data_IF_293462718992
#
_entry.id   IF_293462718992
#
_cell.length_a   1.000
_cell.length_b   1.000
_cell.length_c   1.000
_cell.angle_alpha   90.00
_cell.angle_beta   90.00
_cell.angle_gamma   90.00
#
_symmetry.space_group_name_H-M   'P 1'
#
loop_
_entity.id
_entity.type
_entity.pdbx_description
1 polymer ?
#
# COMPACT_ATOMS: atom_id res chain seq x y z
N UNK A 1 38.33 5.00 31.56
CA UNK A 1 37.40 5.75 32.05
C UNK A 1 36.00 5.41 31.52
N UNK A 2 35.11 4.93 32.23
CA UNK A 2 34.14 4.67 31.86
C UNK A 2 32.86 5.64 31.43
N UNK A 3 32.34 4.99 30.15
CA UNK A 3 31.69 6.25 29.86
C UNK A 3 30.04 5.88 30.15
N UNK A 4 28.72 6.42 30.93
CA UNK A 4 28.22 5.68 30.92
C UNK A 4 27.05 6.09 29.98
N UNK A 5 26.03 4.98 29.65
CA UNK A 5 24.67 4.73 28.46
C UNK A 5 23.89 5.55 29.36
N UNK A 6 23.20 6.77 28.65
CA UNK A 6 21.86 7.50 29.10
C UNK A 6 20.88 7.02 30.23
N UNK A 7 20.35 6.83 30.84
CA UNK A 7 19.13 6.35 31.86
C UNK A 7 17.86 6.77 30.85
N UNK A 8 16.83 6.19 30.71
CA UNK A 8 15.77 5.83 29.79
C UNK A 8 14.69 7.08 30.77
N UNK A 9 15.21 7.68 31.86
CA UNK A 9 14.57 8.77 32.64
C UNK A 9 14.21 10.10 32.67
N UNK A 10 14.38 10.86 31.53
CA UNK A 10 14.36 12.06 31.28
C UNK A 10 13.36 12.46 30.16
N UNK A 11 12.97 11.71 29.75
CA UNK A 11 11.20 12.17 29.14
C UNK A 11 10.37 12.49 29.72
N UNK A 12 10.14 13.96 30.39
CA UNK A 12 8.64 14.05 31.05
C UNK A 12 7.52 14.60 29.66
N UNK A 13 6.12 14.41 29.94
CA UNK A 13 5.37 13.42 29.51
C UNK A 13 4.64 14.18 28.05
N UNK A 14 4.70 13.16 26.89
CA UNK A 14 4.31 13.58 25.83
C UNK A 14 2.81 13.37 25.68
N UNK A 15 2.36 12.74 26.77
CA UNK A 15 1.46 12.57 27.23
C UNK A 15 -0.03 13.59 27.38
N UNK A 16 0.30 14.84 27.85
CA UNK A 16 -0.15 16.11 27.93
C UNK A 16 -0.68 17.02 27.00
N UNK A 17 0.84 16.99 25.95
CA UNK A 17 0.23 17.42 24.67
C UNK A 17 -1.05 17.16 23.64
N UNK A 18 -0.90 15.23 23.88
CA UNK A 18 -1.76 14.65 22.75
C UNK A 18 -3.48 14.86 23.50
N UNK A 19 -3.71 15.01 24.71
CA UNK A 19 -4.57 15.20 25.28
C UNK A 19 -5.70 16.54 25.07
N UNK A 20 -5.06 17.85 24.61
CA UNK A 20 -5.76 18.78 23.88
C UNK A 20 -5.98 18.73 22.81
N UNK A 21 -5.33 17.66 22.07
CA UNK A 21 -6.06 17.93 20.26
C UNK A 21 -7.34 17.07 20.53
N UNK A 22 -7.87 16.05 21.07
CA UNK A 22 -8.96 15.36 21.20
C UNK A 22 -9.93 16.66 21.37
N UNK A 23 -9.94 17.84 22.22
CA UNK A 23 -10.29 18.86 22.18
C UNK A 23 -11.08 19.70 21.64
N UNK A 24 -9.63 19.58 20.76
CA UNK A 24 -10.12 20.65 19.39
C UNK A 24 -10.50 20.58 18.16
N UNK A 25 -10.61 19.41 17.74
CA UNK A 25 -10.73 18.54 16.61
C UNK A 25 -12.59 18.49 16.60
N UNK A 26 -13.38 19.02 17.25
CA UNK A 26 -14.76 19.23 17.50
C UNK A 26 -15.03 17.56 17.05
N UNK A 27 -14.67 16.67 17.67
CA UNK A 27 -15.18 14.94 17.46
C UNK A 27 -16.11 14.87 18.79
N UNK A 28 -17.45 14.23 18.00
CA UNK A 28 -18.47 14.09 19.12
C UNK A 28 -17.86 13.01 20.78
N UNK A 29 -17.94 14.33 21.34
CA UNK A 29 -17.85 13.66 23.20
C UNK A 29 -18.96 13.62 23.53
N UNK A 30 -19.17 12.03 23.52
CA UNK A 30 -20.74 11.33 23.85
C UNK A 30 -20.37 11.81 25.66
N UNK A 31 -21.11 12.64 26.40
CA UNK A 31 -21.18 13.09 28.12
C UNK A 31 -22.46 11.64 28.46
N UNK A 32 -21.79 11.02 29.22
CA UNK A 32 -22.18 10.25 30.30
C UNK A 32 -22.66 11.11 31.34
N UNK A 33 -23.71 12.07 31.15
CA UNK A 33 -24.89 12.04 32.01
C UNK A 33 -25.79 13.54 30.99
N UNK A 34 -27.00 12.79 30.96
CA UNK A 34 -28.33 13.94 31.39
C UNK A 34 -29.80 13.10 31.29
N UNK A 35 -30.05 12.59 32.15
CA UNK A 35 -31.25 12.17 32.48
C UNK A 35 -32.51 13.16 32.12
N UNK A 36 -33.15 13.17 31.34
CA UNK A 36 -35.01 13.49 30.65
C UNK A 36 -34.68 14.52 29.63
N UNK A 37 -35.22 13.80 28.52
CA UNK A 37 -35.24 14.34 27.21
C UNK A 37 -36.29 14.62 26.79
N UNK A 38 -37.12 15.62 26.14
CA UNK A 38 -38.74 15.45 25.83
C UNK A 38 -39.18 14.67 24.37
N UNK A 39 -40.64 14.93 24.46
CA UNK A 39 -41.25 13.57 23.69
C UNK A 39 -40.93 13.37 22.40
N UNK A 40 -40.19 14.32 21.63
CA UNK A 40 -40.15 13.93 20.41
C UNK A 40 -38.75 13.87 20.25
N UNK A 41 -37.77 13.69 21.37
CA UNK A 41 -36.28 13.30 20.96
C UNK A 41 -36.56 11.96 21.60
N UNK A 42 -37.84 11.64 22.55
CA UNK A 42 -37.84 10.21 22.52
C UNK A 42 -38.51 9.51 21.26
N UNK A 43 -39.25 9.86 20.46
CA UNK A 43 -39.72 9.81 19.24
C UNK A 43 -38.35 9.45 18.06
N UNK A 44 -37.60 10.31 17.88
CA UNK A 44 -36.09 10.32 17.19
C UNK A 44 -35.30 8.74 17.75
N UNK A 45 -34.75 8.62 18.72
CA UNK A 45 -34.38 7.97 19.11
C UNK A 45 -34.96 6.64 19.08
N UNK A 46 -36.30 6.24 19.66
CA UNK A 46 -36.87 5.14 19.31
C UNK A 46 -36.96 5.01 17.37
N UNK A 47 -37.18 5.38 16.63
CA UNK A 47 -36.97 5.86 15.73
C UNK A 47 -35.61 4.99 14.42
N UNK A 48 -34.56 6.01 15.22
CA UNK A 48 -33.24 5.10 14.85
C UNK A 48 -32.85 4.42 15.62
N UNK A 49 -33.06 3.69 16.90
CA UNK A 49 -33.31 2.30 17.02
C UNK A 49 -34.01 1.05 16.35
N UNK A 50 -35.04 2.05 15.88
CA UNK A 50 -35.93 0.63 15.46
C UNK A 50 -35.00 0.59 13.93
N UNK A 51 -34.53 1.45 13.40
CA UNK A 51 -33.74 1.56 11.93
C UNK A 51 -32.29 0.62 12.16
N UNK A 52 -31.75 0.70 13.81
CA UNK A 52 -30.62 -0.14 13.76
C UNK A 52 -31.29 -1.92 14.23
N UNK A 53 -32.26 -2.03 14.41
CA UNK A 53 -32.98 -3.14 14.98
C UNK A 53 -33.18 -3.52 13.13
N UNK A 54 -33.59 -3.00 12.75
CA UNK A 54 -34.28 -3.09 11.34
C UNK A 54 -32.75 -3.56 10.39
N UNK A 55 -31.56 -2.87 10.45
CA UNK A 55 -30.43 -2.80 10.05
C UNK A 55 -30.00 -4.44 10.36
N UNK A 56 -30.16 -4.13 11.72
CA UNK A 56 -29.61 -5.71 12.61
C UNK A 56 -30.12 -6.71 11.89
N UNK A 57 -31.50 -6.60 12.01
CA UNK A 57 -32.61 -7.74 11.26
C UNK A 57 -31.99 -8.33 9.97
N UNK A 58 -31.82 -6.97 9.33
CA UNK A 58 -31.69 -7.74 7.82
C UNK A 58 -30.05 -7.73 7.41
N UNK A 59 -28.87 -7.55 8.84
CA UNK A 59 -27.87 -8.45 8.96
C UNK A 59 -27.67 -9.59 9.06
N UNK A 60 -28.98 -10.39 10.28
CA UNK A 60 -29.04 -11.25 10.83
C UNK A 60 -30.33 -12.13 10.59
N UNK A 61 -30.92 -11.43 9.88
CA UNK A 61 -32.03 -13.27 9.13
C UNK A 61 -31.36 -12.92 7.57
N UNK A 62 -30.60 -14.35 7.08
CA UNK A 62 -30.44 -14.56 6.16
C UNK A 62 -31.70 -14.32 4.80
N UNK A 63 -31.61 -13.22 4.34
CA UNK A 63 -32.54 -12.82 3.29
C UNK A 63 -31.10 -12.77 2.33
N UNK A 64 -30.79 -13.70 1.64
CA UNK A 64 -29.93 -13.67 -0.33
C UNK A 64 -30.51 -12.19 -0.67
N UNK A 65 -29.98 -11.24 -0.79
CA UNK A 65 -29.50 -10.64 -2.13
C UNK A 65 -28.87 -10.96 -3.31
N UNK A 66 -29.21 -11.96 -3.60
CA UNK A 66 -28.65 -12.31 -5.23
C UNK A 66 -29.43 -13.58 -5.05
N UNK A 67 -30.45 -12.88 -5.99
CA UNK A 67 -31.06 -14.07 -6.30
C UNK A 67 -30.29 -15.58 -7.67
N UNK A 68 -30.68 -16.76 -7.73
CA UNK A 68 -29.76 -17.73 -8.46
C UNK A 68 -29.34 -17.10 -9.66
N UNK A 69 -31.01 -16.59 -10.42
CA UNK A 69 -31.44 -15.66 -11.65
C UNK A 69 -30.63 -14.48 -12.27
N UNK A 70 -29.97 -13.44 -10.72
CA UNK A 70 -29.15 -12.29 -10.70
C UNK A 70 -27.96 -12.67 -10.75
N UNK A 71 -27.88 -13.95 -10.21
CA UNK A 71 -25.86 -14.53 -10.21
C UNK A 71 -26.14 -15.46 -11.87
N UNK A 72 -27.20 -16.00 -12.09
CA UNK A 72 -26.68 -16.66 -13.50
C UNK A 72 -26.33 -15.04 -14.63
N UNK A 73 -27.51 -14.32 -14.57
CA UNK A 73 -27.46 -13.10 -15.52
C UNK A 73 -25.79 -12.64 -15.56
N UNK A 74 -25.39 -12.25 -14.29
CA UNK A 74 -23.97 -11.97 -14.05
C UNK A 74 -22.83 -12.41 -14.59
N UNK A 75 -22.92 -14.10 -14.24
CA UNK A 75 -22.33 -14.59 -14.87
C UNK A 75 -22.38 -15.25 -16.35
N UNK A 76 -23.82 -14.61 -17.08
CA UNK A 76 -23.46 -15.06 -18.38
C UNK A 76 -23.17 -13.92 -18.71
N UNK A 77 -23.32 -12.25 -17.99
CA UNK A 77 -22.72 -11.34 -18.90
C UNK A 77 -20.99 -11.72 -18.44
N UNK A 78 -21.12 -12.17 -17.35
CA UNK A 78 -19.24 -12.02 -17.85
C UNK A 78 -18.72 -13.02 -18.94
N UNK A 79 -19.50 -14.43 -19.19
CA UNK A 79 -19.41 -15.22 -20.02
C UNK A 79 -19.36 -14.36 -21.77
N UNK A 80 -20.50 -13.31 -21.94
CA UNK A 80 -20.55 -13.09 -23.46
C UNK A 80 -19.30 -11.76 -23.02
N UNK A 81 -19.03 -11.15 -22.19
CA UNK A 81 -17.83 -10.15 -22.26
C UNK A 81 -16.24 -10.81 -22.56
N UNK A 82 -16.67 -12.12 -22.08
CA UNK A 82 -15.16 -12.68 -21.44
C UNK A 82 -14.92 -14.20 -21.54
N UNK A 83 -15.14 -14.47 -22.90
CA UNK A 83 -15.40 -16.14 -22.94
C UNK A 83 -13.90 -17.08 -22.87
N UNK A 84 -12.74 -16.08 -22.37
CA UNK A 84 -11.73 -16.87 -22.03
C UNK A 84 -11.14 -17.03 -20.64
N UNK A 85 -12.08 -16.71 -20.14
CA UNK A 85 -11.81 -16.31 -18.37
C UNK A 85 -12.11 -17.90 -17.63
N UNK A 86 -13.30 -18.39 -18.65
CA UNK A 86 -13.88 -19.49 -17.85
C UNK A 86 -12.81 -20.85 -18.31
N UNK A 87 -11.92 -20.97 -19.18
CA UNK A 87 -11.29 -21.94 -19.40
C UNK A 87 -9.55 -22.41 -19.01
N UNK A 88 -9.55 -21.90 -17.59
CA UNK A 88 -8.57 -22.40 -16.69
C UNK A 88 -9.12 -23.17 -15.70
N UNK A 89 -9.14 -23.96 -15.65
CA UNK A 89 -10.01 -24.49 -14.20
C UNK A 89 -8.58 -25.59 -13.44
N UNK A 90 -7.28 -24.76 -13.45
CA UNK A 90 -6.15 -25.37 -12.64
C UNK A 90 -5.65 -24.06 -12.06
N UNK A 91 -6.32 -23.45 -10.69
CA UNK A 91 -6.11 -21.92 -10.37
C UNK A 91 -5.55 -22.02 -9.15
N UNK A 92 -4.74 -23.14 -8.69
CA UNK A 92 -4.36 -23.12 -7.63
C UNK A 92 -2.97 -22.96 -8.09
N UNK A 93 -2.22 -23.52 -9.10
CA UNK A 93 -0.84 -23.90 -9.51
C UNK A 93 -0.15 -22.29 -9.72
N UNK A 94 -0.95 -21.37 -9.78
CA UNK A 94 -0.99 -20.17 -10.24
C UNK A 94 -0.82 -18.87 -9.12
N UNK A 95 -0.29 -19.78 -8.18
CA UNK A 95 -0.22 -18.70 -6.65
C UNK A 95 0.62 -18.98 -5.88
N UNK A 96 1.76 -17.64 -5.62
CA UNK A 96 2.50 -18.20 -4.97
C UNK A 96 2.71 -18.45 -3.53
N UNK A 97 2.91 -18.93 -2.46
CA UNK A 97 2.50 -19.87 -1.10
C UNK A 97 2.42 -18.83 -0.20
N UNK A 98 3.68 -17.74 -0.66
CA UNK A 98 3.53 -16.54 0.94
C UNK A 98 3.45 -15.38 0.58
N UNK A 99 3.05 -15.32 -0.40
CA UNK A 99 2.15 -14.29 -1.04
C UNK A 99 0.60 -14.10 -1.47
N UNK A 100 -0.47 -14.11 -0.34
CA UNK A 100 -1.66 -13.86 -0.44
C UNK A 100 -2.06 -13.19 -2.18
N UNK A 101 -2.97 -14.20 -2.63
CA UNK A 101 -3.62 -13.35 -4.47
C UNK A 101 -4.30 -12.16 -3.78
N UNK A 102 -4.04 -11.01 -3.45
CA UNK A 102 -4.80 -9.74 -3.22
C UNK A 102 -3.90 -8.74 -4.34
N UNK A 103 -4.31 -8.25 -4.88
CA UNK A 103 -4.00 -6.88 -5.57
C UNK A 103 -5.22 -5.76 -5.56
N UNK A 104 -3.72 -4.62 -5.08
CA UNK A 104 -4.16 -3.60 -4.24
C UNK A 104 -3.87 -2.08 -5.64
N UNK A 105 -4.74 -1.31 -5.42
CA UNK A 105 -4.17 0.13 -6.38
C UNK A 105 -4.94 0.84 -5.55
N UNK A 106 -4.27 2.32 -5.38
CA UNK A 106 -4.97 3.53 -4.91
C UNK A 106 -4.84 4.48 -5.40
N UNK A 107 -6.60 5.09 -5.42
CA UNK A 107 -7.39 6.43 -5.79
C UNK A 107 -7.66 6.88 -4.95
N UNK A 108 -7.32 7.63 -4.61
CA UNK A 108 -7.83 8.78 -3.20
C UNK A 108 -8.84 9.64 -3.79
N UNK A 109 -8.90 10.18 -4.78
CA UNK A 109 -9.73 10.78 -5.74
C UNK A 109 -10.99 10.01 -6.84
N UNK A 110 -10.90 8.75 -6.21
CA UNK A 110 -11.55 7.57 -6.60
C UNK A 110 -12.42 8.10 -7.66
N UNK A 111 -13.17 7.78 -9.24
CA UNK A 111 -14.37 7.94 -9.94
C UNK A 111 -14.22 6.48 -10.46
N UNK A 112 -15.66 6.22 -10.81
CA UNK A 112 -15.89 4.90 -11.19
C UNK A 112 -15.31 4.82 -12.90
N UNK A 113 -15.07 6.14 -13.25
CA UNK A 113 -14.22 6.09 -14.75
C UNK A 113 -12.66 5.82 -15.05
N UNK A 114 -12.41 5.55 -13.46
CA UNK A 114 -10.71 5.52 -13.16
C UNK A 114 -10.59 4.22 -13.58
N UNK A 115 -11.87 2.80 -12.85
CA UNK A 115 -11.84 1.38 -13.85
C UNK A 115 -11.60 1.07 -15.22
N UNK A 116 -11.92 2.12 -15.95
CA UNK A 116 -12.25 1.88 -17.13
C UNK A 116 -11.17 2.09 -18.22
N UNK A 117 -9.72 2.75 -17.22
CA UNK A 117 -8.59 2.52 -17.85
C UNK A 117 -8.03 1.10 -18.18
N UNK A 118 -7.21 1.32 -19.65
CA UNK A 118 -7.12 0.18 -19.95
C UNK A 118 -5.82 -0.53 -18.91
N UNK A 119 -5.05 0.22 -19.03
CA UNK A 119 -4.37 -0.69 -17.69
C UNK A 119 -4.10 -0.98 -16.29
N UNK A 120 -5.46 -0.52 -15.63
CA UNK A 120 -6.28 -1.19 -14.56
C UNK A 120 -6.63 -2.52 -14.95
N UNK A 121 -7.10 -2.64 -16.39
CA UNK A 121 -7.96 -3.45 -16.62
C UNK A 121 -6.89 -4.74 -16.84
N UNK A 122 -5.82 -4.24 -17.06
CA UNK A 122 -4.87 -5.80 -16.88
C UNK A 122 -4.52 -6.45 -15.71
N UNK A 123 -4.48 -5.70 -14.81
CA UNK A 123 -4.55 -6.48 -13.36
C UNK A 123 -5.23 -7.61 -13.21
N UNK A 124 -6.52 -7.32 -13.71
CA UNK A 124 -7.61 -8.24 -13.41
C UNK A 124 -7.32 -8.95 -14.38
N UNK A 125 -7.48 -9.19 -16.09
CA UNK A 125 -7.86 -10.28 -16.72
C UNK A 125 -5.90 -11.34 -16.30
N UNK A 126 -5.31 -10.89 -16.47
CA UNK A 126 -3.81 -11.44 -16.11
C UNK A 126 -4.18 -12.09 -15.14
N UNK A 127 -4.49 -12.03 -13.94
CA UNK A 127 -4.56 -12.23 -12.48
C UNK A 127 -6.46 -12.92 -12.07
N UNK A 128 -7.11 -13.60 -12.73
CA UNK A 128 -8.09 -13.66 -12.56
C UNK A 128 -8.67 -14.44 -11.42
N UNK A 129 -7.28 -15.35 -10.37
CA UNK A 129 -7.41 -16.01 -9.36
C UNK A 129 -7.40 -14.85 -8.07
N UNK A 130 -7.38 -13.38 -8.34
CA UNK A 130 -6.56 -12.65 -6.97
C UNK A 130 -8.10 -12.07 -7.32
N UNK A 131 -8.08 -11.29 -5.93
CA UNK A 131 -8.85 -10.46 -5.37
C UNK A 131 -8.48 -9.36 -5.58
N UNK A 132 -9.23 -8.01 -6.23
CA UNK A 132 -8.46 -6.94 -6.76
C UNK A 132 -9.52 -6.04 -6.05
N UNK A 133 -8.66 -4.82 -5.69
CA UNK A 133 -9.26 -3.86 -3.93
C UNK A 133 -8.54 -2.43 -5.12
N UNK A 134 -9.57 -1.29 -4.76
CA UNK A 134 -9.16 -0.13 -5.12
C UNK A 134 -9.13 0.34 -3.73
N UNK A 135 -8.25 1.23 -3.21
CA UNK A 135 -8.59 1.50 -1.84
C UNK A 135 -8.70 3.25 -2.42
N UNK A 136 -9.90 3.84 -1.41
CA UNK A 136 -10.03 5.39 -1.84
C UNK A 136 -9.77 5.95 -0.62
N UNK A 137 -10.22 6.91 -0.85
CA UNK A 137 -10.04 7.95 0.35
C UNK A 137 -11.02 7.62 1.88
N UNK A 138 -12.04 6.96 1.70
CA UNK A 138 -12.54 6.66 3.06
C UNK A 138 -12.45 5.32 3.25
N UNK A 139 -11.77 4.30 2.57
CA UNK A 139 -10.99 2.86 2.84
C UNK A 139 -10.09 3.16 3.50
N UNK A 140 -8.96 4.09 2.87
CA UNK A 140 -7.94 4.67 3.93
C UNK A 140 -7.60 4.76 4.64
N UNK A 141 -8.99 6.26 5.12
CA UNK A 141 -9.64 6.70 6.60
C UNK A 141 -10.01 5.58 7.83
N UNK A 142 -10.32 4.82 7.12
CA UNK A 142 -10.91 3.69 7.93
C UNK A 142 -9.92 2.65 8.30
N UNK A 143 -9.43 2.60 7.33
CA UNK A 143 -7.77 1.32 8.04
C UNK A 143 -7.31 1.80 8.69
N UNK A 144 -6.94 3.43 8.43
CA UNK A 144 -5.97 4.15 9.46
C UNK A 144 -6.74 4.35 10.75
N UNK A 145 -7.71 4.70 11.00
CA UNK A 145 -8.82 4.85 12.44
C UNK A 145 -8.60 3.97 12.93
N UNK A 146 -8.96 2.37 12.19
CA UNK A 146 -9.27 0.81 13.07
C UNK A 146 -7.79 0.87 13.27
N UNK A 147 -7.19 1.16 13.02
CA UNK A 147 -5.01 0.64 13.23
C UNK A 147 -4.90 1.59 14.85
N UNK A 148 -4.72 2.78 14.50
CA UNK A 148 -5.08 3.70 15.92
C UNK A 148 -5.65 3.76 16.62
N UNK A 149 -6.79 2.96 16.75
CA UNK A 149 -7.72 2.38 17.96
C UNK A 149 -6.97 0.81 18.34
N UNK A 150 -6.09 0.58 17.88
CA UNK A 150 -5.04 -0.31 18.13
C UNK A 150 -3.77 0.55 19.53
N UNK A 151 -3.70 -0.68 20.66
CA UNK A 151 -2.93 0.20 21.72
C UNK A 151 -1.30 0.35 20.86
N UNK A 152 -0.51 1.23 21.11
CA UNK A 152 1.01 1.61 20.53
C UNK A 152 0.72 2.14 19.06
N UNK A 153 -0.61 1.79 18.53
CA UNK A 153 -0.71 2.41 16.99
C UNK A 153 -1.67 3.80 17.24
N UNK A 154 -1.87 4.65 18.25
CA UNK A 154 -2.92 5.68 18.07
C UNK A 154 -1.81 6.95 17.55
N UNK A 155 -0.53 7.18 17.40
CA UNK A 155 0.18 7.94 16.39
C UNK A 155 -0.30 7.62 15.12
N UNK A 156 -0.44 7.28 14.81
CA UNK A 156 -0.41 6.92 12.96
C UNK A 156 -1.72 7.87 12.30
N UNK A 157 -2.58 8.12 13.34
CA UNK A 157 -3.89 8.42 12.76
C UNK A 157 -3.77 10.47 12.45
N UNK A 158 -2.98 10.93 13.88
CA UNK A 158 -2.68 12.63 13.76
C UNK A 158 -1.59 12.59 12.47
N UNK A 159 -0.64 11.44 12.28
CA UNK A 159 0.59 11.81 11.20
C UNK A 159 0.11 11.68 9.82
N UNK A 160 -0.75 10.41 9.64
CA UNK A 160 -1.74 10.63 8.55
C UNK A 160 -2.20 11.48 8.19
N UNK A 161 -2.78 12.49 8.95
CA UNK A 161 -3.80 13.84 8.38
C UNK A 161 -2.75 14.90 8.41
N UNK A 162 -1.43 14.95 9.29
CA UNK A 162 0.10 16.10 8.74
C UNK A 162 0.47 15.73 7.29
N UNK A 163 0.21 14.57 6.98
CA UNK A 163 0.78 13.86 5.22
C UNK A 163 -0.47 15.37 4.43
N UNK A 164 -0.25 16.22 4.26
CA UNK A 164 -1.15 17.11 3.46
C UNK A 164 -1.65 16.91 1.79
N UNK A 165 -0.07 16.78 1.36
CA UNK A 165 -0.25 15.64 -0.10
C UNK A 165 -1.09 14.10 0.14
N UNK A 166 -1.60 14.68 -1.16
CA UNK A 166 -2.19 13.11 -1.63
C UNK A 166 -1.05 11.58 -1.66
N UNK A 167 -0.05 12.33 -2.37
CA UNK A 167 1.10 11.57 -3.07
C UNK A 167 1.91 10.83 -1.51
N UNK A 168 1.77 11.77 -0.59
CA UNK A 168 2.58 10.80 0.56
C UNK A 168 1.59 10.08 1.26
N UNK A 169 0.16 10.61 1.01
CA UNK A 169 -0.75 9.58 1.60
C UNK A 169 -0.94 7.97 1.02
N UNK A 170 -1.04 8.37 -0.44
CA UNK A 170 -0.91 6.77 -0.97
C UNK A 170 0.72 6.12 -0.94
N UNK A 171 1.61 7.01 -0.80
CA UNK A 171 2.65 6.00 -0.68
C UNK A 171 2.89 5.52 0.44
N UNK A 172 2.19 6.23 1.55
CA UNK A 172 1.94 5.49 3.42
C UNK A 172 1.36 4.03 2.59
N UNK A 173 0.52 4.25 2.46
CA UNK A 173 -0.73 3.51 2.37
C UNK A 173 0.07 2.15 1.75
N UNK A 174 0.45 2.06 0.14
CA UNK A 174 0.49 1.01 -0.39
C UNK A 174 1.91 0.20 0.66
N UNK A 175 2.84 0.72 1.66
CA UNK A 175 3.38 0.04 2.35
C UNK A 175 2.41 -0.71 3.76
N UNK A 176 1.56 0.22 3.95
CA UNK A 176 0.81 -0.34 5.12
C UNK A 176 -0.31 -1.26 4.67
N UNK A 177 -0.64 -1.56 3.18
CA UNK A 177 -1.89 -2.63 3.31
C UNK A 177 -0.84 -3.64 3.10
N UNK A 178 0.57 -3.65 2.25
CA UNK A 178 1.12 -4.82 2.13
C UNK A 178 1.40 -5.30 3.85
N UNK A 179 1.83 -4.39 4.48
CA UNK A 179 2.34 -4.77 6.15
C UNK A 179 1.26 -5.68 6.72
N UNK A 180 -0.38 -5.47 6.61
CA UNK A 180 -0.86 -5.88 6.84
C UNK A 180 -2.07 -7.05 5.94
N UNK A 181 -1.64 -6.92 5.14
CA UNK A 181 -2.88 -8.01 4.54
C UNK A 181 -1.64 -9.03 3.19
N UNK A 182 -0.89 -8.17 3.22
CA UNK A 182 0.21 -8.57 1.64
C UNK A 182 -0.17 -8.51 0.45
N UNK A 183 -0.24 -8.87 -0.54
CA UNK A 183 -0.23 -9.49 -1.32
C UNK A 183 0.26 -8.86 -2.56
N UNK A 184 -0.38 -8.08 -4.00
CA UNK A 184 0.79 -6.93 -4.44
C UNK A 184 0.18 -5.79 -4.60
N UNK A 185 1.25 -4.51 -4.38
CA UNK A 185 0.44 -3.32 -4.56
C UNK A 185 0.99 -2.49 -5.94
N UNK A 186 0.33 -1.88 -7.05
CA UNK A 186 0.79 -1.30 -8.04
C UNK A 186 0.13 -0.14 -8.36
N UNK A 187 1.12 1.24 -8.53
CA UNK A 187 0.62 2.12 -9.11
C UNK A 187 -0.13 2.37 -10.31
N UNK A 188 -1.43 2.90 -10.12
CA UNK A 188 -2.26 3.60 -11.20
C UNK A 188 -2.48 3.40 -12.12
N UNK A 189 -1.20 4.08 -13.08
CA UNK A 189 -1.15 4.04 -14.25
C UNK A 189 0.34 3.16 -14.70
N UNK A 190 -0.29 1.46 -14.13
CA UNK A 190 1.04 0.31 -14.99
C UNK A 190 0.28 -0.47 -14.90
N UNK A 191 0.97 -1.14 -15.96
CA UNK A 191 0.25 -2.25 -17.26
C UNK A 191 0.69 -3.48 -16.41
N UNK A 192 0.07 -4.68 -15.97
CA UNK A 192 0.87 -5.79 -15.91
C UNK A 192 0.86 -6.72 -17.26
N UNK A 193 2.10 -6.97 -17.39
CA UNK A 193 2.25 -7.79 -18.64
C UNK A 193 2.48 -9.25 -18.11
N UNK A 194 2.97 -9.68 -17.26
CA UNK A 194 2.88 -10.99 -16.83
C UNK A 194 1.85 -10.94 -15.48
N UNK A 195 1.26 -12.31 -15.08
CA UNK A 195 0.70 -12.61 -14.05
C UNK A 195 2.00 -13.09 -12.84
N UNK A 196 1.55 -13.08 -11.67
CA UNK A 196 2.41 -12.53 -10.38
C UNK A 196 3.08 -14.06 -10.49
N UNK A 197 2.74 -15.21 -10.64
CA UNK A 197 3.24 -16.56 -10.16
C UNK A 197 4.44 -16.28 -11.49
N UNK A 198 4.42 -15.93 -12.47
CA UNK A 198 5.64 -15.86 -13.66
C UNK A 198 6.87 -14.76 -12.99
N UNK A 199 6.51 -13.91 -11.76
CA UNK A 199 7.71 -13.09 -11.54
C UNK A 199 8.51 -13.69 -10.89
N UNK A 200 8.92 -15.11 -10.10
CA UNK A 200 9.23 -15.51 -9.20
C UNK A 200 9.56 -17.05 -9.65
N UNK A 201 10.83 -17.16 -9.92
CA UNK A 201 11.51 -19.27 -10.70
C UNK A 201 10.61 -19.85 -9.69
N UNK A 202 10.57 -20.53 -10.30
CA UNK A 202 9.90 -22.02 -9.75
C UNK A 202 10.84 -22.40 -8.30
N UNK A 203 12.00 -22.15 -8.69
CA UNK A 203 12.73 -22.87 -7.40
C UNK A 203 12.86 -21.87 -6.05
N UNK A 204 12.37 -20.58 -6.44
CA UNK A 204 12.54 -19.36 -5.12
C UNK A 204 11.17 -19.19 -4.72
N UNK A 205 9.94 -19.95 -5.44
CA UNK A 205 8.60 -19.63 -4.65
C UNK A 205 8.52 -19.88 -3.42
N UNK A 206 9.52 -21.37 -3.17
CA UNK A 206 8.90 -21.90 -1.61
C UNK A 206 9.67 -21.20 -0.36
N UNK A 207 10.34 -19.98 -0.95
CA UNK A 207 10.92 -18.85 0.04
C UNK A 207 10.61 -17.40 -0.36
N UNK A 208 10.07 -17.35 -1.18
CA UNK A 208 9.63 -15.88 -1.76
C UNK A 208 9.19 -15.07 -0.99
N UNK A 209 9.19 -14.26 -0.04
CA UNK A 209 8.39 -13.77 0.57
C UNK A 209 7.87 -12.14 0.51
N UNK A 210 9.67 -11.64 -0.35
CA UNK A 210 9.15 -10.46 -0.93
C UNK A 210 9.53 -10.41 -1.77
N UNK A 211 9.17 -9.44 -2.97
CA UNK A 211 9.53 -9.23 -4.72
C UNK A 211 9.69 -7.84 -4.85
N UNK A 212 10.62 -7.16 -5.52
CA UNK A 212 11.19 -6.22 -5.57
C UNK A 212 11.92 -5.91 -6.71
N UNK A 213 11.68 -5.29 -7.76
CA UNK A 213 12.33 -4.89 -9.12
C UNK A 213 12.96 -3.74 -8.57
N UNK A 214 13.97 -3.47 -9.95
CA UNK A 214 14.58 -2.37 -9.82
C UNK A 214 14.49 -1.13 -10.72
N UNK A 215 14.23 0.07 -10.55
CA UNK A 215 13.96 1.33 -11.12
C UNK A 215 14.93 1.27 -11.60
N UNK A 216 15.99 1.95 -11.33
CA UNK A 216 17.49 2.06 -11.74
C UNK A 216 18.47 1.34 -11.44
N UNK A 217 19.71 1.20 -12.33
CA UNK A 217 21.06 0.82 -12.13
C UNK A 217 22.16 1.48 -13.42
N UNK A 218 22.90 2.35 -12.48
CA UNK A 218 23.40 3.34 -13.49
C UNK A 218 24.55 3.52 -12.13
N UNK A 219 25.69 3.37 -12.58
CA UNK A 219 26.77 4.49 -11.59
C UNK A 219 27.53 5.20 -12.42
N UNK A 220 27.62 6.88 -12.37
CA UNK A 220 27.33 7.34 -10.76
C UNK A 220 25.80 7.20 -11.24
N UNK A 221 24.56 7.18 -10.06
CA UNK A 221 23.43 8.06 -10.15
C UNK A 221 22.92 8.56 -10.96
N UNK A 222 21.81 8.88 -11.82
CA UNK A 222 21.22 9.47 -13.06
C UNK A 222 20.59 10.69 -12.04
N UNK A 223 19.81 12.10 -12.77
CA UNK A 223 19.14 12.80 -12.40
C UNK A 223 17.62 12.46 -12.24
N UNK A 224 17.23 12.33 -10.68
CA UNK A 224 16.08 12.08 -10.28
C UNK A 224 16.14 10.76 -9.44
N UNK A 225 17.55 10.24 -9.44
CA UNK A 225 17.76 8.79 -8.73
C UNK A 225 19.12 9.08 -7.59
N UNK A 226 19.30 8.39 -6.59
CA UNK A 226 19.65 8.54 -5.61
C UNK A 226 21.16 7.90 -5.27
N UNK A 227 20.53 6.43 -5.76
CA UNK A 227 21.18 5.27 -5.50
C UNK A 227 21.83 4.74 -6.79
N UNK A 228 22.77 4.17 -7.03
CA UNK A 228 23.80 3.49 -8.38
C UNK A 228 22.45 2.82 -8.54
N UNK A 229 22.25 1.33 -7.52
CA UNK A 229 21.03 0.77 -8.08
C UNK A 229 19.75 1.14 -7.04
N UNK A 230 18.54 1.19 -7.63
CA UNK A 230 17.62 1.89 -6.55
C UNK A 230 16.31 0.71 -6.98
N UNK A 231 15.71 0.81 -5.86
CA UNK A 231 14.60 -0.04 -5.96
C UNK A 231 13.06 0.54 -6.27
N UNK A 232 12.36 0.16 -7.69
CA UNK A 232 11.14 0.47 -7.55
C UNK A 232 10.31 0.34 -6.26
N UNK A 233 8.87 1.08 -6.57
CA UNK A 233 8.33 1.61 -5.32
C UNK A 233 6.84 1.52 -5.49
N UNK A 234 6.73 1.41 -7.17
CA UNK A 234 5.93 1.91 -7.96
C UNK A 234 5.31 0.34 -7.86
N UNK A 235 5.59 -0.94 -8.01
CA UNK A 235 5.22 -2.07 -7.63
C UNK A 235 5.53 -2.88 -6.90
N UNK A 236 5.34 -3.71 -5.82
CA UNK A 236 5.43 -3.99 -4.82
C UNK A 236 4.37 -5.35 -4.42
N UNK A 237 5.48 -6.73 -3.95
CA UNK A 237 4.71 -7.45 -3.65
C UNK A 237 5.45 -8.40 -2.65
N UNK A 238 4.60 -8.69 -1.63
CA UNK A 238 5.33 -9.88 -0.54
C UNK A 238 4.20 -10.63 0.34
N UNK A 239 4.50 -10.62 1.71
CA UNK A 239 3.79 -11.71 2.39
C UNK A 239 2.59 -10.35 2.97
N UNK A 240 2.02 -11.09 4.00
CA UNK A 240 1.57 -10.06 5.02
C UNK A 240 2.34 -10.05 6.63
N UNK A 241 2.55 -9.03 6.57
CA UNK A 241 3.67 -9.18 8.51
C UNK A 241 4.91 -9.04 7.40
N UNK A 242 5.41 -8.71 6.27
CA UNK A 242 6.50 -8.87 6.14
C UNK A 242 7.37 -7.64 6.83
N UNK A 243 8.58 -7.52 7.48
CA UNK A 243 9.40 -6.07 8.52
C UNK A 243 9.67 -5.30 7.31
N UNK A 244 10.05 -5.56 6.14
CA UNK A 244 10.46 -4.63 5.16
C UNK A 244 9.42 -3.36 5.18
N UNK A 245 8.03 -3.77 5.06
CA UNK A 245 7.08 -2.93 4.91
C UNK A 245 7.02 -2.06 6.16
N UNK A 246 6.60 -2.41 7.40
CA UNK A 246 6.93 -1.91 8.50
C UNK A 246 7.77 -1.36 8.51
N UNK A 247 9.10 -1.74 8.01
CA UNK A 247 9.77 -0.76 8.37
C UNK A 247 10.23 0.77 7.82
N UNK A 248 9.17 0.56 6.40
CA UNK A 248 9.41 1.47 5.33
C UNK A 248 7.77 2.49 6.16
N UNK A 249 6.85 1.98 6.69
CA UNK A 249 5.48 2.57 7.29
C UNK A 249 5.91 3.64 8.32
N UNK A 250 6.91 2.87 9.17
CA UNK A 250 7.56 3.96 10.27
C UNK A 250 8.31 4.74 10.15
N UNK A 251 9.34 4.51 9.36
CA UNK A 251 9.88 5.82 8.83
C UNK A 251 9.82 6.46 8.13
N UNK A 252 8.83 6.48 7.33
CA UNK A 252 7.65 7.68 6.71
C UNK A 252 7.05 8.39 8.19
N UNK A 253 6.40 7.88 8.98
CA UNK A 253 5.31 7.91 9.96
C UNK A 253 6.78 9.34 11.25
N UNK A 254 7.88 8.42 11.19
CA UNK A 254 8.85 9.42 11.58
C UNK A 254 9.31 10.60 10.95
N UNK A 255 9.53 10.48 9.53
CA UNK A 255 9.75 11.33 8.87
C UNK A 255 8.70 12.69 8.87
N UNK A 256 7.65 12.57 8.68
CA UNK A 256 6.63 13.26 9.05
C UNK A 256 6.57 13.96 10.67
N UNK A 257 6.62 12.86 11.63
CA UNK A 257 7.09 13.45 13.27
C UNK A 257 7.94 14.65 13.43
N UNK A 258 9.25 14.44 12.48
CA UNK A 258 10.14 15.17 12.32
C UNK A 258 9.94 16.88 11.93
N UNK A 259 8.95 16.96 10.96
CA UNK A 259 8.89 18.08 10.50
C UNK A 259 8.69 19.38 11.72
N UNK A 260 8.46 20.41 11.97
CA UNK A 260 8.18 21.35 12.48
C UNK A 260 6.56 21.48 12.17
N UNK A 261 5.85 21.08 13.10
CA UNK A 261 4.47 21.09 13.21
C UNK A 261 3.92 22.67 13.94
N UNK A 262 4.08 23.54 13.47
CA UNK A 262 2.71 24.71 13.79
C UNK A 262 1.49 23.87 13.68
N UNK A 263 0.98 23.89 15.27
CA UNK A 263 -0.14 23.32 15.40
C UNK A 263 -0.94 24.28 14.94
N UNK A 264 -2.71 23.90 13.57
CA UNK A 264 -2.48 22.52 13.82
C UNK A 264 -1.73 21.60 12.77
N UNK A 265 -1.35 20.39 12.13
CA UNK A 265 -0.67 19.85 11.52
C UNK A 265 -1.49 19.75 10.35
N UNK A 266 -2.21 20.55 10.03
CA UNK A 266 -3.16 21.06 8.40
C UNK A 266 -2.48 21.59 7.84
N UNK A 267 -1.19 22.54 8.35
CA UNK A 267 -0.85 23.67 7.47
C UNK A 267 0.93 23.17 7.23
N UNK A 268 1.31 22.24 6.85
CA UNK A 268 2.51 21.68 6.41
C UNK A 268 2.48 21.56 5.29
N UNK A 269 2.91 22.81 4.04
CA UNK A 269 3.09 22.43 3.01
C UNK A 269 4.13 21.94 2.88
N UNK A 270 4.24 20.82 1.94
CA UNK A 270 5.50 19.55 1.47
C UNK A 270 5.77 19.95 0.20
N UNK A 271 6.50 20.32 -0.68
CA UNK A 271 7.41 20.36 -1.63
C UNK A 271 7.56 19.35 -2.16
N UNK A 272 7.95 18.84 -3.42
CA UNK A 272 8.23 17.87 -4.16
C UNK A 272 9.32 17.24 -3.72
N UNK A 273 10.79 17.89 -3.66
CA UNK A 273 11.65 17.27 -2.26
C UNK A 273 11.08 16.78 -1.43
N UNK A 274 10.32 17.45 -0.41
CA UNK A 274 9.68 16.90 0.60
C UNK A 274 8.87 15.41 0.43
N UNK A 275 8.30 15.00 -0.72
CA UNK A 275 7.46 14.36 -0.82
C UNK A 275 8.84 13.12 -1.08
N UNK A 276 9.67 13.36 -2.10
CA UNK A 276 11.00 12.54 -2.01
C UNK A 276 11.77 11.80 -1.09
N UNK A 277 12.07 12.87 -0.01
CA UNK A 277 13.08 12.46 1.46
C UNK A 277 11.62 12.06 2.51
N UNK A 278 10.86 12.08 2.31
CA UNK A 278 9.72 11.58 3.12
C UNK A 278 9.40 9.87 2.90
N UNK A 279 8.72 9.85 1.46
CA UNK A 279 8.39 8.36 1.15
C UNK A 279 8.60 8.53 -0.26
N UNK A 280 10.13 9.20 -0.61
CA UNK A 280 10.34 8.48 -2.29
C UNK A 280 11.22 7.65 -1.96
N UNK A 281 11.95 7.30 -3.49
CA UNK A 281 12.42 5.58 -3.37
C UNK A 281 13.62 5.40 -3.25
N UNK A 282 14.40 7.01 -2.50
CA UNK A 282 15.49 6.77 -1.64
C UNK A 282 15.32 5.83 -0.25
N UNK A 283 14.66 6.46 0.76
CA UNK A 283 14.31 5.72 1.67
C UNK A 283 13.50 4.51 1.41
N UNK A 284 13.07 3.90 0.41
CA UNK A 284 12.61 2.49 0.04
C UNK A 284 13.46 1.57 -0.27
N UNK A 285 14.45 1.97 -1.09
CA UNK A 285 15.69 1.76 -1.17
C UNK A 285 16.99 1.21 0.35
N UNK A 286 16.74 2.05 0.57
CA UNK A 286 17.85 1.63 2.18
C UNK A 286 17.07 1.01 3.06
N UNK A 287 16.13 0.88 3.25
CA UNK A 287 15.36 -0.15 3.92
C UNK A 287 15.09 -1.91 3.24
N UNK A 288 15.35 -1.30 2.30
CA UNK A 288 15.45 -3.03 0.83
C UNK A 288 16.70 -3.29 1.21
N UNK A 289 17.89 -2.37 1.40
CA UNK A 289 19.07 -2.75 1.27
C UNK A 289 19.83 -3.52 3.07
N UNK A 290 19.15 -2.63 4.05
CA UNK A 290 18.95 -2.76 5.40
C UNK A 290 18.32 -4.39 5.47
N UNK A 291 17.06 -4.85 4.70
CA UNK A 291 16.41 -5.77 5.08
C UNK A 291 17.83 -7.37 4.38
N UNK A 292 18.08 -6.84 3.14
CA UNK A 292 18.63 -8.14 2.29
C UNK A 292 19.98 -8.29 2.78
N UNK A 293 20.50 -7.29 3.91
CA UNK A 293 21.77 -7.77 4.56
C UNK A 293 21.45 -8.13 5.60
N UNK A 294 20.52 -8.04 6.26
CA UNK A 294 20.20 -8.80 7.52
C UNK A 294 19.77 -9.86 7.57
N UNK A 295 18.79 -10.10 6.05
CA UNK A 295 18.37 -11.95 5.86
C UNK A 295 19.89 -13.08 5.33
N UNK A 296 20.62 -12.25 4.61
CA UNK A 296 21.46 -12.67 4.11
C UNK A 296 23.09 -12.97 5.10
N UNK A 297 22.93 -11.92 6.36
CA UNK A 297 23.80 -12.09 7.20
C UNK A 297 24.90 -11.08 6.86
N UNK A 298 25.27 -10.76 5.81
CA UNK A 298 26.78 -9.97 5.15
C UNK A 298 25.93 -8.52 4.54
N UNK A 299 27.11 -7.88 4.02
CA UNK A 299 26.45 -6.69 3.55
C UNK A 299 26.17 -6.20 2.19
N UNK A 300 24.74 -6.18 1.83
CA UNK A 300 24.34 -6.22 0.47
C UNK A 300 24.54 -4.66 0.22
N UNK A 301 25.11 -4.56 -0.97
CA UNK A 301 25.34 -3.01 -1.85
C UNK A 301 24.78 -3.35 -3.07
N UNK A 302 24.82 -1.95 -3.71
CA UNK A 302 24.65 -1.88 -5.33
C UNK A 302 25.29 -2.69 -6.01
N UNK A 303 26.72 -2.62 -5.75
CA UNK A 303 28.03 -3.84 -6.30
C UNK A 303 27.32 -4.99 -6.00
N UNK A 304 26.49 -5.45 -5.21
CA UNK A 304 26.17 -7.16 -5.38
C UNK A 304 25.00 -7.25 -6.34
N UNK A 305 24.27 -6.50 -6.92
CA UNK A 305 23.01 -5.71 -7.63
C UNK A 305 23.03 -5.68 -9.12
N UNK A 306 24.01 -4.64 -9.22
CA UNK A 306 24.19 -3.93 -10.50
C UNK A 306 24.32 -5.04 -11.68
N UNK A 307 23.90 -4.72 -12.61
CA UNK A 307 24.05 -5.47 -14.20
C UNK A 307 23.07 -7.12 -13.74
N UNK A 308 22.19 -7.32 -12.68
CA UNK A 308 21.71 -8.38 -12.98
C UNK A 308 20.55 -8.71 -13.69
N UNK A 309 20.29 -9.72 -14.56
CA UNK A 309 19.70 -10.07 -16.22
C UNK A 309 18.74 -11.41 -15.66
N UNK A 310 18.99 -11.58 -14.16
CA UNK A 310 17.55 -12.88 -13.82
C UNK A 310 17.30 -12.57 -12.45
N UNK A 311 16.18 -13.10 -12.32
CA UNK A 311 15.80 -12.93 -10.81
C UNK A 311 16.86 -13.64 -9.80
N UNK A 312 16.74 -12.77 -8.50
CA UNK A 312 17.95 -13.21 -7.79
C UNK A 312 16.89 -13.32 -6.78
N UNK A 313 17.22 -14.37 -5.52
CA UNK A 313 17.10 -15.12 -4.48
C UNK A 313 17.52 -14.40 -3.07
N UNK A 314 17.75 -13.69 -2.42
CA UNK A 314 18.75 -13.26 -1.43
C UNK A 314 17.75 -13.28 -0.08
N UNK A 315 18.29 -14.38 0.64
CA UNK A 315 17.45 -14.88 1.58
C UNK A 315 16.08 -14.97 1.25
N UNK A 316 14.71 -14.42 1.65
CA UNK A 316 13.37 -14.25 1.40
C UNK A 316 13.00 -13.48 0.82
N UNK A 317 13.89 -12.59 -0.24
CA UNK A 317 13.42 -11.76 -1.01
C UNK A 317 14.08 -11.82 -2.87
N UNK A 318 13.31 -11.54 -3.68
CA UNK A 318 13.47 -12.07 -4.86
C UNK A 318 13.51 -10.20 -5.08
N UNK A 319 14.76 -10.51 -5.72
CA UNK A 319 14.94 -9.02 -6.76
C UNK A 319 14.99 -9.37 -8.10
N UNK A 320 14.10 -8.71 -8.78
CA UNK A 320 14.10 -8.62 -10.38
C UNK A 320 14.99 -7.89 -10.92
N UNK A 321 15.78 -7.94 -12.09
CA UNK A 321 16.47 -7.14 -13.10
C UNK A 321 15.55 -6.24 -13.56
N UNK A 322 16.41 -5.10 -13.86
CA UNK A 322 16.05 -3.02 -14.54
C UNK A 322 14.75 -3.81 -15.32
N UNK A 323 14.73 -4.68 -16.61
CA UNK A 323 13.43 -5.16 -16.79
C UNK A 323 12.51 -5.78 -16.13
N UNK A 324 12.49 -6.31 -15.33
CA UNK A 324 11.24 -6.91 -14.30
C UNK A 324 10.56 -5.65 -14.61
N UNK A 325 10.48 -4.49 -13.98
CA UNK A 325 9.98 -3.05 -13.49
C UNK A 325 9.98 -2.22 -14.59
N UNK A 326 11.16 -2.07 -14.66
CA UNK A 326 11.26 -0.75 -16.01
C UNK A 326 12.01 -1.28 -17.01
N UNK A 327 11.35 -2.27 -17.82
CA UNK A 327 11.29 -1.93 -19.21
C UNK A 327 11.01 -0.97 -19.68
N UNK A 328 11.61 -0.39 -20.52
CA UNK A 328 11.48 0.73 -21.49
C UNK A 328 12.02 1.89 -20.67
N UNK A 329 12.47 1.85 -19.59
CA UNK A 329 12.99 3.54 -19.11
C UNK A 329 14.35 3.86 -20.36
N UNK A 330 14.99 5.54 -20.54
CA UNK A 330 15.90 5.40 -21.62
C UNK A 330 17.48 5.46 -20.63
N UNK A 331 17.19 4.37 -19.84
CA UNK A 331 19.05 4.56 -19.30
C UNK A 331 18.65 3.24 -17.96
N UNK A 332 19.72 3.05 -17.64
CA UNK A 332 20.13 1.44 -17.00
C UNK A 332 20.68 0.43 -17.78
N UNK A 333 20.82 0.83 -18.79
CA UNK A 333 20.65 -0.40 -20.03
C UNK A 333 19.05 -1.65 -20.30
N UNK A 334 18.13 -0.79 -19.63
CA UNK A 334 16.92 -1.56 -19.75
C UNK A 334 16.50 -1.61 -20.89
N UNK A 335 16.00 -2.76 -21.71
CA UNK A 335 15.36 -3.08 -22.77
C UNK A 335 14.25 -2.22 -23.54
N UNK A 336 14.47 -1.70 -24.35
CA UNK A 336 13.37 -0.89 -25.09
C UNK A 336 12.16 -1.11 -25.50
N UNK A 337 11.70 -2.31 -25.94
CA UNK A 337 10.65 -3.49 -25.95
C UNK A 337 10.50 -4.10 -24.66
N UNK A 338 9.47 -4.36 -24.59
CA UNK A 338 9.38 -6.03 -23.92
C UNK A 338 9.73 -7.02 -24.56
N UNK A 339 10.31 -7.78 -22.97
CA UNK A 339 11.56 -8.81 -22.82
C UNK A 339 10.47 -10.18 -22.44
N UNK A 340 10.97 -11.16 -22.20
CA UNK A 340 10.75 -12.31 -21.23
C UNK A 340 11.07 -11.89 -19.69
N UNK A 341 11.81 -10.91 -19.89
CA UNK A 341 11.97 -10.53 -17.91
C UNK A 341 10.66 -9.38 -17.35
N UNK A 342 10.10 -8.56 -18.49
CA UNK A 342 9.01 -7.56 -18.66
C UNK A 342 7.78 -8.44 -17.35
N UNK A 343 7.67 -7.93 -16.35
CA UNK A 343 6.56 -8.36 -15.06
C UNK A 343 5.62 -7.12 -15.43
N UNK A 344 5.87 -5.94 -15.76
CA UNK A 344 5.44 -4.79 -15.35
C UNK A 344 5.73 -3.09 -16.14
N UNK A 345 4.95 -2.37 -16.66
CA UNK A 345 5.14 -1.02 -17.30
C UNK A 345 4.30 -0.32 -16.49
N UNK A 346 5.14 0.64 -16.30
CA UNK A 346 4.92 2.22 -15.60
C UNK A 346 4.46 2.74 -16.97
N UNK A 347 3.44 3.81 -16.67
CA UNK A 347 3.22 4.58 -18.64
C UNK A 347 3.67 5.83 -17.97
N UNK A 348 4.12 6.01 -16.78
CA UNK A 348 4.86 7.75 -16.40
C UNK A 348 3.59 8.63 -16.50
N UNK A 349 2.50 8.71 -16.00
CA UNK A 349 1.15 9.80 -16.64
C UNK A 349 1.69 10.76 -15.25
N UNK A 350 2.15 10.43 -14.12
CA UNK A 350 2.90 11.46 -13.51
C UNK A 350 1.65 12.21 -12.69
N UNK A 351 0.49 11.98 -12.80
CA UNK A 351 -0.47 13.04 -12.31
C UNK A 351 -0.53 13.37 -10.85
N UNK A 352 0.16 12.70 -10.15
CA UNK A 352 0.67 13.23 -8.62
C UNK A 352 1.25 14.81 -8.52
N UNK A 353 1.95 14.98 -9.51
CA UNK A 353 2.81 16.46 -9.35
C UNK A 353 1.56 17.59 -9.73
N UNK A 354 0.62 17.21 -10.30
CA UNK A 354 -0.92 18.37 -10.09
C UNK A 354 -1.89 17.78 -8.85
N UNK A 355 -0.96 17.26 -7.79
CA UNK A 355 -1.97 17.22 -7.16
C UNK A 355 -3.69 16.04 -7.39
N UNK A 356 -3.38 15.38 -8.09
CA UNK A 356 -4.04 13.95 -8.47
C UNK A 356 -3.65 12.63 -8.46
N UNK A 357 -4.21 12.19 -7.15
CA UNK A 357 -3.10 10.80 -6.79
C UNK A 357 -3.85 10.32 -5.43
#
# INVERSE_FOLDING_TARGET
>A
MSTAVPSWASMRPVGQRLAKYADDLGLPRWPTQYASRSRSMRLLLTAILALLILHSVMWHTNLPISSPEAEAEAVSTLQQLFPEIMMSSNTTAARLPHIPPKIWQIFLDFTPSAISMPYVHSWITKSPSHSYTVLDSAGALALVVKLASTPGRSHMLPLFYAMSRRVLRADFLRYLILALEGGVYSDADTQMVRPLHEWVPEEFRASARLVVGLEADRSPPIPGTTYEVQFCQWTLAGAAGHPTFWTMAERILRRVEARPFESPPRAVEYSDADVLDVTGPAGWTEVVYEHLSMVTGTSVTWRNLTGIREPRLLGDTVVLPIDGFATGVPHSNASRTDTEQTMVKHLFVGAWRDGHG
#
